data_IF_504670427207
#
_entry.id   IF_504670427207
#
_cell.length_a   1.000
_cell.length_b   1.000
_cell.length_c   1.000
_cell.angle_alpha   90.00
_cell.angle_beta   90.00
_cell.angle_gamma   90.00
#
_symmetry.space_group_name_H-M   'P 1'
#
loop_
_entity.id
_entity.type
_entity.pdbx_description
1 polymer ?
#
# COMPACT_ATOMS: atom_id res chain seq x y z
N UNK A 1 -12.14 22.53 11.30
CA UNK A 1 -12.35 20.91 12.54
C UNK A 1 -13.83 21.11 12.54
N UNK A 2 -14.99 20.50 11.58
CA UNK A 2 -15.95 20.46 11.74
C UNK A 2 -16.26 18.65 12.47
N UNK A 3 -16.54 18.74 13.60
CA UNK A 3 -16.97 17.42 13.64
C UNK A 3 -18.58 16.84 13.17
N UNK A 4 -18.89 16.37 12.11
CA UNK A 4 -19.87 15.98 11.67
C UNK A 4 -20.32 14.61 13.01
N UNK A 5 -21.30 14.90 13.27
CA UNK A 5 -21.86 13.79 14.14
C UNK A 5 -22.23 12.95 13.14
N UNK A 6 -21.94 12.19 12.66
CA UNK A 6 -22.39 10.81 12.01
C UNK A 6 -23.40 10.05 12.79
N UNK A 7 -24.46 10.19 12.68
CA UNK A 7 -25.16 9.59 13.29
C UNK A 7 -25.56 7.82 12.52
N UNK A 8 -25.67 7.00 13.45
CA UNK A 8 -25.43 5.51 12.78
C UNK A 8 -26.00 5.67 11.45
N UNK A 9 -27.32 6.50 10.44
CA UNK A 9 -27.44 6.50 9.48
C UNK A 9 -26.69 6.75 8.42
N UNK A 10 -25.39 7.56 9.04
CA UNK A 10 -24.45 8.62 8.17
C UNK A 10 -23.60 7.54 7.80
N UNK A 11 -23.30 6.61 8.57
CA UNK A 11 -22.25 5.52 8.69
C UNK A 11 -22.78 4.13 8.00
N UNK A 12 -24.16 4.18 7.97
CA UNK A 12 -24.66 3.12 6.77
C UNK A 12 -24.11 3.20 5.79
N UNK A 13 -24.93 4.55 5.25
CA UNK A 13 -25.14 5.12 3.64
C UNK A 13 -23.33 5.30 3.46
N UNK A 14 -22.23 5.67 4.44
CA UNK A 14 -21.45 5.69 3.99
C UNK A 14 -20.47 4.16 3.34
N UNK A 15 -21.03 3.51 4.68
CA UNK A 15 -20.52 1.78 4.18
C UNK A 15 -21.11 1.20 2.87
N UNK A 16 -22.37 1.66 2.87
CA UNK A 16 -23.28 1.69 1.50
C UNK A 16 -22.32 2.10 0.07
N UNK A 17 -21.92 3.42 0.10
CA UNK A 17 -21.09 3.84 -0.71
C UNK A 17 -20.18 3.15 -1.05
N UNK A 18 -19.78 2.63 0.25
CA UNK A 18 -18.09 1.66 -0.05
C UNK A 18 -18.26 0.81 -1.20
N UNK A 19 -19.83 0.21 -0.43
CA UNK A 19 -20.00 -1.22 -1.03
C UNK A 19 -20.21 -0.92 -2.71
N UNK A 20 -20.71 -0.25 -3.21
CA UNK A 20 -20.82 0.07 -4.73
C UNK A 20 -19.35 -0.31 -5.31
N UNK A 21 -20.13 -0.57 -6.51
CA UNK A 21 -19.00 -1.50 -7.46
C UNK A 21 -18.29 -0.50 -8.44
N UNK A 22 -17.00 -0.22 -7.46
CA UNK A 22 -16.30 0.76 -8.63
C UNK A 22 -15.44 -0.18 -9.59
N UNK A 23 -15.21 0.90 -10.61
CA UNK A 23 -14.71 -0.05 -11.93
C UNK A 23 -13.10 -0.31 -11.55
N UNK A 24 -12.88 -1.55 -11.94
CA UNK A 24 -11.60 -2.58 -11.51
C UNK A 24 -11.79 -3.27 -10.20
N UNK A 25 -12.73 -3.18 -9.19
CA UNK A 25 -12.93 -3.69 -8.05
C UNK A 25 -13.04 -5.14 -8.56
N UNK A 26 -14.03 -5.77 -9.48
CA UNK A 26 -14.47 -6.95 -9.61
C UNK A 26 -13.24 -7.25 -10.59
N UNK A 27 -12.66 -6.96 -11.06
CA UNK A 27 -11.04 -7.33 -11.99
C UNK A 27 -10.43 -7.68 -10.78
N UNK A 28 -9.92 -7.26 -9.74
CA UNK A 28 -9.38 -7.42 -8.81
C UNK A 28 -9.74 -8.53 -7.70
N UNK A 29 -10.86 -8.76 -7.50
CA UNK A 29 -11.62 -9.87 -6.65
C UNK A 29 -11.31 -11.03 -7.49
N UNK A 30 -11.82 -11.24 -8.68
CA UNK A 30 -11.65 -12.20 -9.38
C UNK A 30 -10.24 -12.73 -9.00
N UNK A 31 -9.15 -12.09 -9.86
CA UNK A 31 -7.90 -12.58 -9.37
C UNK A 31 -7.36 -13.08 -7.67
N UNK A 32 -7.73 -12.56 -7.06
CA UNK A 32 -7.15 -12.64 -5.64
C UNK A 32 -7.83 -14.05 -5.25
N UNK A 33 -9.49 -14.28 -5.99
CA UNK A 33 -10.10 -15.56 -5.69
C UNK A 33 -9.27 -16.87 -6.13
N UNK A 34 -9.26 -16.36 -7.91
CA UNK A 34 -8.34 -17.64 -8.28
C UNK A 34 -7.19 -18.13 -7.38
N UNK A 35 -6.40 -17.28 -7.29
CA UNK A 35 -5.06 -17.33 -6.88
C UNK A 35 -5.67 -17.95 -5.05
N UNK A 36 -6.13 -17.38 -4.70
CA UNK A 36 -6.54 -18.55 -3.34
C UNK A 36 -7.08 -19.76 -3.50
N UNK A 37 -7.76 -19.90 -4.51
CA UNK A 37 -8.35 -21.21 -5.24
C UNK A 37 -7.10 -22.32 -5.53
N UNK A 38 -6.37 -21.35 -6.30
CA UNK A 38 -4.81 -22.10 -6.70
C UNK A 38 -3.93 -23.07 -5.28
N UNK A 39 -3.71 -21.86 -4.58
CA UNK A 39 -3.17 -21.96 -3.07
C UNK A 39 -3.62 -23.19 -2.75
N UNK A 40 -4.92 -23.11 -2.49
CA UNK A 40 -5.40 -24.20 -1.07
C UNK A 40 -5.08 -25.17 -2.41
N UNK A 41 -5.21 -25.58 -3.55
CA UNK A 41 -5.04 -26.57 -4.21
C UNK A 41 -3.45 -27.00 -4.24
N UNK A 42 -2.72 -25.99 -4.34
CA UNK A 42 -0.75 -26.12 -4.03
C UNK A 42 -0.79 -26.67 -2.50
N UNK A 43 -1.36 -26.27 -1.50
CA UNK A 43 -1.51 -26.73 -0.34
C UNK A 43 -2.07 -28.18 0.25
N UNK A 44 -3.04 -28.52 -0.58
CA UNK A 44 -3.56 -30.13 -0.20
C UNK A 44 -2.77 -30.72 -1.03
N UNK A 45 -2.12 -30.93 -2.12
CA UNK A 45 -1.05 -31.34 -2.85
C UNK A 45 0.03 -32.12 -2.47
N UNK A 46 0.51 -30.46 -1.68
CA UNK A 46 1.98 -30.74 -1.58
C UNK A 46 2.24 -30.91 -0.11
N UNK A 47 1.33 -31.09 1.10
CA UNK A 47 0.96 -30.86 2.63
C UNK A 47 1.41 -29.89 3.26
N UNK A 48 0.71 -28.44 2.48
CA UNK A 48 1.77 -27.57 3.11
C UNK A 48 0.37 -26.61 4.27
N UNK A 49 0.83 -27.21 5.56
CA UNK A 49 0.52 -26.58 6.40
C UNK A 49 -0.49 -25.34 6.44
N UNK A 50 -1.28 -25.02 7.49
CA UNK A 50 -2.19 -23.38 7.38
C UNK A 50 -2.09 -23.03 6.13
N UNK A 51 -3.06 -23.35 5.29
CA UNK A 51 -3.17 -23.29 3.67
C UNK A 51 -4.28 -21.48 3.66
N UNK A 52 -4.82 -21.56 4.85
CA UNK A 52 -5.68 -20.52 5.51
C UNK A 52 -4.57 -18.85 5.69
N UNK A 53 -3.29 -18.96 5.96
CA UNK A 53 -2.29 -17.80 6.29
C UNK A 53 -2.13 -17.41 4.98
N UNK A 54 -1.46 -18.79 4.08
CA UNK A 54 -0.86 -18.05 2.72
C UNK A 54 -1.73 -17.68 2.04
N UNK A 55 -3.18 -18.12 2.00
CA UNK A 55 -4.15 -17.20 1.26
C UNK A 55 -4.50 -15.80 1.76
N UNK A 56 -4.29 -15.35 3.55
CA UNK A 56 -3.96 -14.25 3.90
C UNK A 56 -3.16 -13.31 2.84
N UNK A 57 -1.92 -13.82 3.28
CA UNK A 57 -0.66 -13.36 2.67
C UNK A 57 -1.20 -12.58 1.29
N UNK A 58 -1.58 -13.29 0.20
CA UNK A 58 -1.80 -13.10 -1.29
C UNK A 58 -2.61 -11.84 -1.17
N UNK A 59 -3.93 -11.93 -0.07
CA UNK A 59 -4.80 -10.64 -0.11
C UNK A 59 -3.92 -9.17 0.42
N UNK A 60 -2.57 -9.33 0.86
CA UNK A 60 -1.83 -8.15 1.21
C UNK A 60 -1.06 -7.70 0.45
N UNK A 61 -0.83 -8.64 -0.76
CA UNK A 61 0.69 -8.55 -1.52
C UNK A 61 -0.38 -8.09 -3.28
N UNK A 62 -1.61 -8.84 -3.28
CA UNK A 62 -2.23 -8.54 -4.49
C UNK A 62 -2.80 -7.00 -4.68
N UNK A 63 -2.46 -6.21 -5.37
CA UNK A 63 -2.41 -4.72 -5.77
C UNK A 63 -3.17 -4.91 -6.68
N UNK A 64 -3.90 -3.72 -7.17
CA UNK A 64 -4.41 -3.62 -8.70
C UNK A 64 -3.74 -3.49 -9.83
N UNK A 65 -1.62 -3.23 -9.12
CA UNK A 65 -1.11 -3.25 -10.49
C UNK A 65 -0.73 -4.28 -10.39
N UNK A 66 -0.04 -5.06 -11.07
CA UNK A 66 0.86 -6.27 -11.40
C UNK A 66 2.05 -5.96 -10.72
N UNK A 67 2.68 -4.77 -11.42
CA UNK A 67 3.93 -4.32 -11.05
C UNK A 67 4.33 -3.97 -9.39
N UNK A 68 3.25 -3.57 -9.10
CA UNK A 68 3.20 -3.28 -7.71
C UNK A 68 3.43 -4.48 -7.00
N UNK A 69 2.39 -5.33 -7.32
CA UNK A 69 2.80 -6.91 -6.34
C UNK A 69 3.79 -7.73 -6.73
N UNK A 70 4.75 -7.78 -7.82
CA UNK A 70 5.42 -8.45 -8.34
C UNK A 70 6.56 -7.86 -7.44
N UNK A 71 6.76 -6.85 -6.88
CA UNK A 71 7.57 -6.00 -6.64
C UNK A 71 7.73 -6.74 -5.27
N UNK A 72 6.40 -6.46 -4.38
CA UNK A 72 6.31 -6.36 -3.06
C UNK A 72 6.42 -8.17 -2.70
N UNK A 73 5.69 -9.45 -4.11
CA UNK A 73 5.97 -10.45 -3.70
C UNK A 73 7.45 -10.89 -3.56
N UNK A 74 8.57 -10.43 -4.14
CA UNK A 74 9.88 -10.80 -4.75
C UNK A 74 10.59 -9.62 -3.30
N UNK A 75 10.29 -8.80 -2.79
CA UNK A 75 10.88 -8.21 -1.93
C UNK A 75 10.34 -9.30 -0.27
N UNK A 76 9.55 -9.30 0.07
CA UNK A 76 8.94 -10.40 1.06
C UNK A 76 9.79 -11.50 0.70
N UNK A 77 9.74 -12.48 -0.31
CA UNK A 77 9.98 -13.53 -0.67
C UNK A 77 11.87 -13.53 0.08
N UNK A 78 12.45 -12.21 -0.52
CA UNK A 78 13.87 -11.99 -0.10
C UNK A 78 14.07 -11.51 1.72
N UNK A 79 13.10 -11.00 2.22
CA UNK A 79 12.87 -10.35 3.17
C UNK A 79 12.51 -11.54 3.68
N UNK A 80 11.77 -12.30 3.62
CA UNK A 80 11.31 -13.76 4.60
C UNK A 80 12.55 -14.42 5.03
N UNK A 81 13.59 -14.34 3.57
CA UNK A 81 14.53 -16.05 3.46
C UNK A 81 15.57 -15.25 4.22
N UNK A 82 15.75 -13.98 4.21
CA UNK A 82 16.78 -13.32 5.53
C UNK A 82 16.37 -13.44 6.61
N UNK A 83 15.07 -13.30 7.21
CA UNK A 83 14.77 -13.70 8.60
C UNK A 83 14.81 -15.16 9.08
N UNK A 84 14.44 -15.75 8.24
CA UNK A 84 15.01 -17.45 8.22
C UNK A 84 16.26 -17.55 7.92
N UNK A 85 16.95 -17.28 7.13
CA UNK A 85 18.61 -17.50 7.57
C UNK A 85 18.85 -17.07 8.55
N UNK A 86 18.95 -15.94 9.35
CA UNK A 86 19.07 -15.38 11.03
C UNK A 86 18.39 -16.34 11.81
N UNK A 87 16.92 -16.74 11.82
CA UNK A 87 16.55 -17.50 13.00
C UNK A 87 17.51 -18.77 12.90
N UNK A 88 17.77 -19.21 11.91
CA UNK A 88 18.39 -20.75 12.27
C UNK A 88 19.35 -20.90 13.24
N UNK A 89 20.92 -19.93 13.00
CA UNK A 89 21.48 -19.49 13.98
C UNK A 89 21.12 -19.45 15.33
N UNK A 90 20.44 -18.95 15.90
CA UNK A 90 19.35 -17.58 16.66
C UNK A 90 18.72 -19.10 17.57
N UNK A 91 18.51 -20.19 16.90
CA UNK A 91 17.62 -21.05 17.02
C UNK A 91 18.57 -22.24 18.34
N UNK A 92 19.55 -21.90 17.35
CA UNK A 92 21.31 -23.09 17.79
C UNK A 92 21.11 -22.87 19.25
N UNK A 93 21.65 -21.27 19.22
CA UNK A 93 22.12 -20.84 20.41
C UNK A 93 20.90 -20.55 21.63
N UNK A 94 19.36 -20.45 21.39
CA UNK A 94 18.67 -20.42 22.25
C UNK A 94 17.90 -21.41 22.22
N UNK A 95 18.02 -22.29 22.48
CA UNK A 95 17.35 -23.63 22.19
C UNK A 95 17.28 -24.08 23.65
N UNK A 96 18.80 -24.07 24.15
CA UNK A 96 19.06 -24.67 25.52
C UNK A 96 18.60 -23.65 26.50
N UNK A 97 18.93 -22.31 26.63
CA UNK A 97 18.87 -21.16 27.25
C UNK A 97 17.53 -20.55 27.22
N UNK A 98 16.85 -20.36 28.49
CA UNK A 98 15.44 -19.80 28.13
C UNK A 98 15.65 -18.24 28.52
N UNK A 99 16.62 -17.57 29.41
CA UNK A 99 17.46 -16.38 29.55
C UNK A 99 17.89 -15.81 27.91
N UNK A 100 18.97 -16.48 27.18
CA UNK A 100 18.89 -16.06 25.67
C UNK A 100 17.96 -16.31 25.00
N UNK A 101 17.33 -17.25 24.65
CA UNK A 101 15.87 -16.50 23.97
C UNK A 101 15.38 -15.14 24.39
N UNK A 102 14.67 -15.10 25.65
CA UNK A 102 14.42 -14.10 25.94
C UNK A 102 15.16 -12.72 25.52
N UNK A 103 16.66 -12.68 26.00
CA UNK A 103 17.47 -11.92 25.39
C UNK A 103 17.82 -11.45 23.92
N UNK A 104 17.57 -12.46 23.18
CA UNK A 104 17.60 -12.45 21.72
C UNK A 104 16.31 -11.72 21.38
N UNK A 105 14.82 -11.88 22.11
CA UNK A 105 13.38 -11.70 21.45
C UNK A 105 13.84 -10.03 22.01
N UNK A 106 14.48 -9.52 23.05
CA UNK A 106 14.23 -7.62 23.62
C UNK A 106 15.05 -7.28 22.59
N UNK A 107 16.29 -7.85 21.69
CA UNK A 107 17.08 -7.37 21.31
C UNK A 107 16.71 -7.19 19.87
N UNK A 108 16.28 -8.28 19.24
CA UNK A 108 15.88 -8.43 18.01
C UNK A 108 14.02 -7.23 17.71
N UNK A 109 13.78 -7.81 18.70
CA UNK A 109 12.41 -6.45 19.30
C UNK A 109 12.67 -5.10 18.95
N UNK A 110 13.99 -4.48 19.61
CA UNK A 110 14.04 -3.01 19.90
C UNK A 110 14.38 -2.97 18.45
N UNK A 111 15.50 -2.96 17.97
CA UNK A 111 16.11 -2.84 17.08
C UNK A 111 15.60 -2.87 15.68
N UNK A 112 14.70 -3.97 15.33
CA UNK A 112 13.69 -4.01 14.24
C UNK A 112 12.65 -2.95 14.45
N UNK A 113 12.04 -2.54 15.57
CA UNK A 113 11.28 -1.22 16.06
C UNK A 113 11.83 0.14 15.54
N UNK A 114 12.81 0.00 16.17
CA UNK A 114 13.65 1.21 15.78
C UNK A 114 14.19 1.52 14.42
N UNK A 115 14.69 0.47 13.66
CA UNK A 115 15.05 0.42 12.33
C UNK A 115 13.25 0.57 11.30
N UNK A 116 11.95 0.29 12.12
CA UNK A 116 11.04 0.27 11.59
C UNK A 116 10.56 2.22 11.64
N UNK A 117 10.89 2.71 12.50
CA UNK A 117 9.99 4.13 12.63
C UNK A 117 11.65 4.98 12.00
N UNK A 118 12.88 4.53 12.05
CA UNK A 118 13.68 5.18 11.77
C UNK A 118 14.56 5.02 10.29
N UNK A 119 13.79 4.40 10.10
CA UNK A 119 14.31 4.33 8.67
C UNK A 119 13.42 3.85 7.19
N UNK A 120 13.53 3.69 5.86
CA UNK A 120 12.30 3.17 4.62
C UNK A 120 12.09 2.49 5.05
N UNK A 121 12.23 1.18 6.33
CA UNK A 121 11.73 0.26 6.38
C UNK A 121 10.22 0.03 6.45
N UNK A 122 9.89 1.37 7.32
CA UNK A 122 9.11 1.40 8.16
C UNK A 122 7.59 0.06 8.58
N UNK A 123 6.53 -0.07 8.46
CA UNK A 123 5.92 -1.17 9.09
C UNK A 123 6.54 -2.66 8.81
N UNK A 124 7.80 -2.87 7.84
CA UNK A 124 7.99 -3.82 7.66
C UNK A 124 8.85 -4.33 8.98
N UNK A 125 9.64 -3.46 9.72
CA UNK A 125 10.44 -3.49 10.72
C UNK A 125 9.88 -4.02 11.65
N UNK A 126 8.61 -3.57 12.04
CA UNK A 126 7.56 -3.76 12.86
C UNK A 126 7.24 -5.83 12.82
N UNK A 127 6.87 -5.75 11.49
CA UNK A 127 6.42 -7.11 10.92
C UNK A 127 7.87 -7.95 11.13
N UNK A 128 8.85 -7.78 10.57
CA UNK A 128 9.73 -8.75 10.99
C UNK A 128 10.20 -9.33 12.94
N UNK A 129 10.03 -7.74 13.44
CA UNK A 129 9.95 -8.41 15.02
C UNK A 129 9.28 -9.46 15.44
N UNK A 130 7.64 -9.03 15.11
CA UNK A 130 6.58 -9.84 15.44
C UNK A 130 6.99 -11.64 14.68
N UNK A 131 7.01 -11.34 13.98
CA UNK A 131 7.35 -12.93 13.56
C UNK A 131 9.08 -13.49 14.52
N UNK A 132 9.68 -12.73 14.27
CA UNK A 132 11.23 -13.25 15.14
C UNK A 132 10.92 -13.35 16.42
N UNK A 133 9.87 -12.84 17.59
CA UNK A 133 9.44 -13.06 18.57
C UNK A 133 8.60 -14.08 18.70
N UNK A 134 7.81 -14.45 17.85
CA UNK A 134 6.79 -15.05 17.99
C UNK A 134 7.51 -16.66 17.65
N UNK A 135 8.24 -16.86 16.44
CA UNK A 135 9.00 -18.13 16.08
C UNK A 135 9.72 -18.27 18.07
N UNK A 136 10.43 -17.42 18.19
CA UNK A 136 11.04 -17.68 19.64
C UNK A 136 10.22 -18.07 21.09
N UNK A 137 9.36 -17.68 20.91
CA UNK A 137 7.93 -17.70 21.81
C UNK A 137 7.69 -19.91 21.88
N UNK A 138 7.70 -19.42 20.35
CA UNK A 138 6.98 -21.41 20.01
C UNK A 138 8.56 -22.08 20.43
N UNK A 139 9.67 -21.83 20.65
CA UNK A 139 10.50 -22.74 20.53
C UNK A 139 10.41 -23.20 21.84
N UNK A 140 9.83 -22.41 22.76
CA UNK A 140 10.05 -22.84 24.50
C UNK A 140 9.13 -24.07 24.44
N UNK A 141 8.02 -24.71 23.49
CA UNK A 141 7.31 -25.80 23.28
C UNK A 141 8.25 -27.42 22.57
N UNK A 142 8.98 -26.46 21.91
CA UNK A 142 9.61 -27.86 21.10
C UNK A 142 11.02 -28.18 21.82
N UNK A 143 10.62 -29.72 22.04
CA UNK A 143 12.17 -30.56 22.69
C UNK A 143 13.33 -30.16 21.51
N UNK A 144 13.24 -30.38 20.56
CA UNK A 144 14.79 -30.78 19.46
C UNK A 144 14.88 -29.63 18.48
N UNK A 145 15.79 -29.00 18.25
CA UNK A 145 15.92 -28.11 17.47
C UNK A 145 15.78 -28.08 15.91
N UNK A 146 15.87 -29.73 15.49
CA UNK A 146 15.68 -29.96 14.18
C UNK A 146 14.01 -29.99 14.24
N UNK A 147 13.12 -30.19 14.93
CA UNK A 147 11.43 -30.00 14.98
C UNK A 147 11.27 -28.15 14.67
N UNK A 148 12.70 -27.48 15.76
CA UNK A 148 12.12 -25.85 15.40
C UNK A 148 12.75 -25.47 13.87
N UNK A 149 13.96 -26.00 13.34
CA UNK A 149 14.39 -25.77 12.10
C UNK A 149 13.17 -26.21 11.21
N UNK A 150 13.19 -26.97 11.43
CA UNK A 150 11.64 -27.80 10.08
C UNK A 150 10.85 -26.32 9.86
N UNK A 151 9.88 -26.29 11.15
CA UNK A 151 8.97 -25.49 11.73
C UNK A 151 9.22 -24.27 10.97
N UNK A 152 10.12 -23.47 11.04
CA UNK A 152 10.47 -22.26 10.61
C UNK A 152 10.57 -22.73 9.19
N UNK A 153 11.21 -23.57 8.21
CA UNK A 153 11.30 -24.15 6.81
C UNK A 153 10.13 -23.99 6.72
N UNK A 154 8.93 -24.47 7.42
CA UNK A 154 7.48 -24.62 7.05
C UNK A 154 6.93 -23.36 6.46
N UNK A 155 7.82 -22.44 7.81
CA UNK A 155 6.77 -20.86 7.48
C UNK A 155 7.28 -20.38 6.90
N UNK A 156 8.80 -20.16 5.96
CA UNK A 156 9.31 -19.62 5.35
C UNK A 156 8.28 -20.48 3.58
N UNK A 157 8.04 -21.39 3.96
CA UNK A 157 7.31 -21.95 2.47
C UNK A 157 5.87 -21.75 2.47
N UNK A 158 5.10 -21.20 3.24
CA UNK A 158 3.58 -21.00 3.88
C UNK A 158 3.91 -19.48 3.40
N UNK A 159 5.10 -18.67 3.39
CA UNK A 159 5.06 -17.43 2.77
C UNK A 159 5.80 -17.18 1.54
N UNK A 160 6.55 -18.22 0.98
CA UNK A 160 6.89 -17.75 -0.03
C UNK A 160 6.29 -18.54 -1.00
N UNK A 161 5.65 -20.12 -0.99
CA UNK A 161 4.67 -20.14 -1.73
C UNK A 161 3.85 -19.25 -2.73
N UNK A 162 2.80 -18.58 -1.84
CA UNK A 162 1.70 -17.58 -2.29
C UNK A 162 2.37 -16.61 -3.03
N UNK A 163 3.52 -16.18 -2.88
CA UNK A 163 4.46 -14.87 -3.55
C UNK A 163 4.86 -16.12 -4.84
N UNK A 164 5.45 -17.01 -4.71
CA UNK A 164 5.80 -17.81 -6.23
C UNK A 164 4.18 -17.89 -7.34
N UNK A 165 3.35 -18.28 -6.73
CA UNK A 165 2.52 -18.08 -7.40
C UNK A 165 1.53 -16.48 -7.97
N UNK A 166 1.68 -15.60 -6.69
CA UNK A 166 1.36 -14.60 -7.44
C UNK A 166 2.14 -13.69 -8.45
N UNK A 167 3.70 -14.33 -8.40
CA UNK A 167 4.59 -14.01 -9.48
C UNK A 167 4.48 -14.43 -11.27
N UNK A 168 3.90 -15.77 -10.99
CA UNK A 168 3.88 -16.70 -12.03
C UNK A 168 1.97 -15.68 -12.64
N UNK A 169 1.23 -15.77 -11.71
CA UNK A 169 0.07 -15.09 -12.04
C UNK A 169 0.31 -13.93 -12.70
N UNK A 170 0.88 -12.89 -11.98
CA UNK A 170 1.13 -12.01 -12.45
C UNK A 170 1.92 -11.54 -14.02
N UNK A 171 2.90 -12.73 -14.23
CA UNK A 171 3.06 -12.70 -15.03
C UNK A 171 2.36 -13.09 -16.82
N UNK A 172 1.42 -14.29 -16.12
CA UNK A 172 0.53 -14.43 -17.41
C UNK A 172 -1.27 -13.18 -17.44
N UNK A 173 -1.46 -13.12 -16.42
CA UNK A 173 -2.64 -12.65 -16.63
C UNK A 173 -2.42 -10.66 -15.89
N UNK A 174 -1.02 -10.78 -15.34
CA UNK A 174 -0.67 -8.68 -14.99
C UNK A 174 -1.41 -7.94 -15.65
N UNK A 175 -2.16 -6.53 -14.75
CA UNK A 175 -1.93 -5.56 -15.60
C UNK A 175 -1.13 -4.74 -15.33
N UNK A 176 -0.22 -4.86 -16.68
CA UNK A 176 0.90 -4.02 -17.02
C UNK A 176 0.81 -2.36 -16.34
N UNK A 177 1.98 -1.99 -15.69
CA UNK A 177 1.80 -0.31 -14.94
C UNK A 177 1.43 0.51 -15.89
N UNK A 178 2.05 0.40 -16.97
CA UNK A 178 1.93 1.69 -17.93
C UNK A 178 0.72 1.70 -18.45
N UNK A 179 -0.33 0.51 -18.39
CA UNK A 179 -1.40 0.44 -18.97
C UNK A 179 -2.32 1.24 -17.98
N UNK A 180 -2.00 0.44 -16.79
CA UNK A 180 -2.60 1.47 -15.52
C UNK A 180 -2.84 3.00 -15.28
N UNK A 181 -1.41 3.24 -15.30
CA UNK A 181 -0.97 4.55 -15.78
C UNK A 181 -1.48 5.60 -16.28
N UNK A 182 -1.55 4.94 -17.59
CA UNK A 182 -2.30 5.70 -18.55
C UNK A 182 -3.47 5.77 -18.29
N UNK A 183 -4.55 5.08 -18.01
CA UNK A 183 -5.49 5.14 -17.66
C UNK A 183 -6.21 5.85 -16.47
N UNK A 184 -5.36 5.92 -15.23
CA UNK A 184 -5.16 6.87 -14.45
C UNK A 184 -5.67 8.43 -14.87
N UNK A 185 -4.10 8.54 -15.35
CA UNK A 185 -4.07 9.51 -16.03
C UNK A 185 -5.28 10.59 -17.41
N UNK A 186 -5.66 9.50 -18.23
CA UNK A 186 -6.84 9.74 -18.98
C UNK A 186 -8.69 9.50 -18.21
N UNK A 187 -8.56 9.07 -16.79
CA UNK A 187 -9.17 9.24 -15.95
C UNK A 187 -9.51 10.69 -15.04
N UNK A 188 -8.22 11.14 -14.98
CA UNK A 188 -8.10 12.64 -14.61
C UNK A 188 -8.75 13.55 -15.61
N UNK A 189 -7.76 13.41 -16.57
CA UNK A 189 -8.54 14.66 -18.03
C UNK A 189 -9.88 14.22 -18.32
N UNK A 190 -10.61 13.47 -18.17
CA UNK A 190 -12.12 13.20 -18.35
C UNK A 190 -12.97 13.84 -16.88
N UNK A 191 -12.08 13.84 -15.84
CA UNK A 191 -12.19 13.95 -14.29
C UNK A 191 -12.59 16.18 -14.90
N UNK A 192 -11.49 16.25 -15.27
CA UNK A 192 -11.15 18.14 -15.85
C UNK A 192 -12.45 18.44 -16.87
N UNK A 193 -12.61 17.89 -17.58
CA UNK A 193 -13.37 17.67 -18.74
C UNK A 193 -14.64 17.75 -18.38
N UNK A 194 -15.23 17.08 -17.45
CA UNK A 194 -16.86 17.02 -16.57
C UNK A 194 -16.52 18.36 -15.65
N UNK A 195 -15.73 18.65 -14.95
CA UNK A 195 -15.66 19.86 -14.22
C UNK A 195 -15.44 21.20 -15.14
N UNK A 196 -15.12 21.24 -16.19
CA UNK A 196 -15.25 21.91 -17.21
C UNK A 196 -16.83 22.48 -17.56
N UNK A 197 -17.88 21.10 -17.90
CA UNK A 197 -18.80 21.19 -18.24
C UNK A 197 -19.94 21.19 -16.99
N UNK A 198 -19.23 21.15 -15.92
CA UNK A 198 -20.07 21.44 -14.64
C UNK A 198 -20.65 20.06 -14.15
N UNK A 199 -20.40 19.27 -14.92
CA UNK A 199 -21.07 17.70 -14.81
C UNK A 199 -20.58 17.06 -13.24
N UNK A 200 -18.91 17.23 -13.20
CA UNK A 200 -18.47 16.85 -11.63
C UNK A 200 -18.89 17.96 -10.31
N UNK A 201 -18.92 16.90 -9.59
CA UNK A 201 -18.87 17.38 -8.01
C UNK A 201 -17.59 18.17 -7.82
N UNK A 202 -17.60 19.66 -7.44
CA UNK A 202 -16.49 20.41 -6.85
C UNK A 202 -15.58 19.81 -5.89
N UNK A 203 -16.14 18.64 -5.14
CA UNK A 203 -15.51 18.06 -3.93
C UNK A 203 -14.94 16.65 -4.84
N UNK A 204 -15.25 16.06 -5.69
CA UNK A 204 -14.57 15.01 -6.61
C UNK A 204 -13.32 15.70 -7.21
N UNK A 205 -13.28 16.59 -7.26
CA UNK A 205 -11.82 17.69 -7.83
C UNK A 205 -10.53 17.81 -7.29
N UNK A 206 -11.88 18.41 -5.65
CA UNK A 206 -10.45 18.64 -5.11
C UNK A 206 -9.81 17.46 -3.85
N UNK A 207 -10.94 15.90 -4.11
CA UNK A 207 -10.39 14.87 -3.44
C UNK A 207 -9.51 13.91 -4.53
N UNK A 208 -9.46 14.20 -5.87
CA UNK A 208 -8.44 13.74 -6.96
C UNK A 208 -7.33 14.47 -6.54
N UNK A 209 -7.28 16.03 -6.31
CA UNK A 209 -5.94 16.97 -6.43
C UNK A 209 -5.43 16.72 -4.89
N UNK A 210 -6.50 15.93 -3.80
CA UNK A 210 -5.78 15.60 -2.61
C UNK A 210 -4.76 14.33 -2.75
N UNK A 211 -5.41 13.38 -3.20
CA UNK A 211 -4.52 12.38 -4.05
C UNK A 211 -2.94 12.59 -4.27
N UNK A 212 -2.68 13.65 -5.09
CA UNK A 212 -1.63 14.68 -5.26
C UNK A 212 -1.05 13.52 -6.55
N UNK A 213 0.31 13.52 -7.22
CA UNK A 213 0.77 12.63 -8.31
C UNK A 213 1.48 11.43 -7.55
N UNK A 214 1.74 11.38 -6.37
CA UNK A 214 3.21 10.40 -5.27
C UNK A 214 2.51 8.85 -6.15
N UNK A 215 1.73 8.41 -6.12
CA UNK A 215 0.96 7.34 -6.31
C UNK A 215 1.26 7.11 -8.27
N UNK A 216 1.30 7.83 -8.72
CA UNK A 216 1.38 7.79 -10.30
C UNK A 216 3.70 7.73 -10.38
N UNK A 217 3.99 8.71 -9.53
CA UNK A 217 5.18 9.09 -9.87
C UNK A 217 6.26 7.57 -9.18
N UNK A 218 5.50 6.57 -8.24
CA UNK A 218 5.92 5.51 -7.80
C UNK A 218 5.58 4.51 -9.00
N UNK A 219 4.90 4.51 -9.61
CA UNK A 219 4.24 4.11 -10.49
C UNK A 219 5.31 3.81 -11.93
N UNK A 220 5.39 5.19 -12.08
CA UNK A 220 6.38 5.08 -13.31
C UNK A 220 7.64 4.88 -12.95
N UNK A 221 8.39 4.83 -11.62
CA UNK A 221 9.43 4.06 -11.31
C UNK A 221 9.48 2.52 -11.13
N UNK A 222 8.20 1.92 -11.16
CA UNK A 222 8.32 0.50 -11.20
C UNK A 222 8.52 0.44 -12.96
N UNK A 223 7.47 1.23 -13.88
CA UNK A 223 8.05 1.13 -14.81
C UNK A 223 9.97 1.58 -15.65
N UNK A 224 10.25 2.26 -15.06
CA UNK A 224 11.47 2.29 -15.13
C UNK A 224 12.92 1.31 -14.35
N UNK A 225 12.03 1.03 -13.34
CA UNK A 225 12.62 -0.35 -12.96
C UNK A 225 12.99 -1.43 -13.57
N UNK A 226 11.94 -2.29 -14.07
CA UNK A 226 11.55 -3.03 -14.44
C UNK A 226 12.18 -2.51 -16.76
N UNK A 227 12.23 -1.63 -17.06
CA UNK A 227 12.43 -1.44 -18.20
C UNK A 227 11.65 -1.93 -18.95
N UNK A 228 10.24 -1.50 -18.78
CA UNK A 228 9.33 -2.04 -19.58
C UNK A 228 9.15 -1.25 -20.60
N UNK A 229 9.32 0.05 -20.56
CA UNK A 229 9.43 0.62 -22.02
C UNK A 229 10.27 1.41 -22.36
N UNK A 230 10.95 1.82 -23.63
CA UNK A 230 11.44 3.35 -24.03
C UNK A 230 11.85 4.24 -22.63
N UNK A 231 13.03 4.66 -22.83
CA UNK A 231 13.51 5.93 -21.86
C UNK A 231 12.68 7.28 -22.42
N UNK A 232 12.27 7.26 -23.50
CA UNK A 232 11.26 8.42 -24.62
C UNK A 232 10.19 8.31 -24.08
N UNK A 233 9.39 7.22 -23.99
CA UNK A 233 8.26 7.21 -23.33
C UNK A 233 7.88 7.16 -22.12
N UNK A 234 8.99 6.41 -21.08
CA UNK A 234 9.21 7.10 -19.89
C UNK A 234 9.22 8.41 -19.49
N UNK A 235 9.96 9.49 -19.91
CA UNK A 235 10.00 10.93 -19.76
C UNK A 235 8.64 11.54 -20.52
N UNK A 236 7.94 10.71 -21.42
CA UNK A 236 6.54 11.30 -22.15
C UNK A 236 5.38 11.01 -20.76
N UNK A 237 5.55 10.05 -19.96
CA UNK A 237 4.67 9.68 -19.15
C UNK A 237 5.07 10.66 -17.75
N UNK A 238 6.03 10.60 -16.97
CA UNK A 238 6.62 11.74 -16.54
C UNK A 238 5.90 12.65 -16.41
N UNK A 239 6.23 13.66 -18.01
CA UNK A 239 5.58 15.03 -18.07
C UNK A 239 3.70 14.89 -18.43
N UNK A 240 3.24 13.84 -18.63
CA UNK A 240 1.67 13.59 -18.81
C UNK A 240 1.32 13.07 -17.10
N UNK A 241 1.96 12.72 -16.41
CA UNK A 241 1.40 12.63 -14.58
C UNK A 241 1.34 14.27 -14.16
N UNK A 242 2.73 15.29 -14.53
CA UNK A 242 2.94 16.54 -13.40
C UNK A 242 1.84 17.35 -14.29
N UNK A 243 1.55 17.14 -15.38
CA UNK A 243 0.86 18.42 -16.90
C UNK A 243 -1.01 17.84 -16.39
N UNK A 244 -1.43 16.35 -16.32
CA UNK A 244 -2.76 16.21 -16.33
C UNK A 244 -3.23 16.14 -14.76
N UNK A 245 -2.09 16.80 -13.69
CA UNK A 245 -2.31 17.36 -12.58
C UNK A 245 -2.32 19.00 -13.00
N UNK A 246 -1.79 19.63 -13.26
CA UNK A 246 -1.54 21.00 -13.72
C UNK A 246 -3.22 21.30 -13.99
N UNK A 247 -3.24 20.79 -15.43
CA UNK A 247 -4.59 20.88 -15.82
C UNK A 247 -6.05 20.61 -14.94
N UNK A 248 -6.24 19.85 -13.89
CA UNK A 248 -6.90 19.28 -13.10
C UNK A 248 -7.11 20.66 -12.13
N UNK A 249 -5.97 21.08 -11.94
CA UNK A 249 -5.79 22.26 -10.62
C UNK A 249 -6.52 23.38 -11.49
N UNK A 250 -5.97 23.69 -12.49
CA UNK A 250 -6.33 24.55 -13.31
C UNK A 250 -8.18 25.06 -13.57
N UNK A 251 -8.99 23.85 -13.77
CA UNK A 251 -9.64 23.88 -13.89
C UNK A 251 -10.50 24.15 -12.51
N UNK A 252 -10.28 23.14 -11.57
CA UNK A 252 -10.51 23.51 -10.26
C UNK A 252 -11.21 24.91 -9.66
N UNK A 253 -9.67 25.52 -10.22
CA UNK A 253 -10.05 27.10 -9.89
C UNK A 253 -10.91 28.00 -10.88
N UNK A 254 -11.11 27.27 -12.52
CA UNK A 254 -11.51 28.00 -13.22
C UNK A 254 -13.43 27.67 -12.71
N UNK A 255 -13.34 26.32 -12.17
CA UNK A 255 -14.78 26.75 -11.62
C UNK A 255 -15.57 27.45 -10.75
N UNK A 256 -14.97 28.08 -10.05
CA UNK A 256 -15.39 29.29 -9.24
C UNK A 256 -15.09 30.62 -9.91
N UNK A 257 -14.71 30.51 -11.42
CA UNK A 257 -14.66 31.79 -12.49
C UNK A 257 -15.52 31.41 -13.54
N UNK A 258 -16.12 32.41 -13.16
CA UNK A 258 -16.96 32.01 -14.69
C UNK A 258 -16.09 32.31 -16.61
N UNK A 259 -16.42 30.86 -16.77
CA UNK A 259 -15.80 30.91 -17.88
C UNK A 259 -16.90 30.69 -19.21
N UNK A 260 -16.53 31.38 -20.33
CA UNK A 260 -17.46 31.19 -21.73
C UNK A 260 -17.41 29.75 -22.04
N UNK A 261 -19.05 29.76 -22.22
CA UNK A 261 -19.66 28.45 -22.30
C UNK A 261 -18.75 28.28 -23.71
N UNK A 262 -18.35 28.56 -25.08
CA UNK A 262 -17.56 28.19 -25.53
C UNK A 262 -16.23 27.68 -25.58
N UNK A 263 -15.55 28.37 -24.22
CA UNK A 263 -14.48 27.75 -24.50
C UNK A 263 -14.36 27.10 -23.63
N UNK A 264 -15.08 27.34 -22.62
CA UNK A 264 -15.30 25.54 -21.86
C UNK A 264 -15.73 24.36 -22.34
N UNK A 265 -16.56 24.71 -23.18
CA UNK A 265 -16.22 23.53 -24.36
C UNK A 265 -15.68 23.19 -25.08
N UNK A 266 -14.91 23.73 -26.08
CA UNK A 266 -13.55 23.53 -26.42
C UNK A 266 -12.37 23.06 -25.66
N UNK A 267 -12.43 23.69 -24.36
CA UNK A 267 -11.53 22.69 -23.34
C UNK A 267 -11.67 21.45 -22.94
N UNK A 268 -12.75 21.16 -22.36
CA UNK A 268 -13.37 20.17 -21.93
C UNK A 268 -13.63 19.01 -23.53
N UNK A 269 -13.61 19.63 -24.32
CA UNK A 269 -13.35 17.91 -25.84
C UNK A 269 -11.98 17.78 -26.03
N UNK A 270 -10.71 19.03 -25.38
CA UNK A 270 -9.61 18.79 -25.93
C UNK A 270 -9.19 17.57 -24.64
N UNK A 271 -9.56 18.36 -23.56
CA UNK A 271 -9.10 17.14 -22.56
C UNK A 271 -9.66 15.79 -23.03
N UNK A 272 -10.78 15.46 -23.10
CA UNK A 272 -11.45 14.27 -23.57
C UNK A 272 -10.91 13.14 -24.85
N UNK A 273 -9.93 14.08 -25.89
CA UNK A 273 -9.47 13.91 -27.04
C UNK A 273 -7.79 13.18 -26.48
N UNK A 274 -7.73 14.43 -25.50
CA UNK A 274 -6.06 13.83 -24.60
C UNK A 274 -6.40 12.86 -23.84
N UNK A 275 -7.40 12.46 -23.21
CA UNK A 275 -7.22 11.40 -22.77
C UNK A 275 -7.60 10.15 -23.29
N UNK A 276 -8.26 10.06 -24.10
CA UNK A 276 -8.23 8.69 -25.42
C UNK A 276 -6.90 8.63 -25.80
N UNK A 277 -6.14 9.97 -26.36
CA UNK A 277 -4.89 9.45 -26.89
C UNK A 277 -3.66 8.90 -26.14
N UNK A 278 -4.07 9.47 -24.66
CA UNK A 278 -3.21 8.86 -23.54
C UNK A 278 -3.42 7.00 -23.45
N UNK A 279 -4.35 6.86 -23.18
CA UNK A 279 -5.24 5.62 -23.05
C UNK A 279 -4.71 4.35 -24.31
N UNK A 280 -4.54 5.15 -25.06
CA UNK A 280 -4.18 4.35 -26.66
C UNK A 280 -2.79 3.99 -26.60
N UNK A 281 -1.91 5.12 -26.26
CA UNK A 281 -0.43 5.36 -26.24
C UNK A 281 -0.14 5.89 -27.03
N UNK A 282 -1.13 7.39 -27.62
CA UNK A 282 -0.86 8.15 -28.17
C UNK A 282 -0.79 9.40 -27.53
N UNK A 283 0.39 10.23 -28.21
CA UNK A 283 0.81 11.44 -28.00
C UNK A 283 -0.25 12.31 -28.65
N UNK A 284 -1.13 13.31 -27.18
CA UNK A 284 -2.18 14.33 -27.09
C UNK A 284 -1.62 15.24 -28.68
N UNK A 285 -2.67 15.00 -29.88
CA UNK A 285 -2.42 16.39 -30.92
C UNK A 285 -3.27 17.63 -30.17
N UNK A 286 -2.85 18.35 -30.71
CA UNK A 286 -2.90 19.92 -29.68
C UNK A 286 -3.76 20.76 -31.27
N UNK A 287 -4.33 20.44 -32.78
CA UNK A 287 -4.50 21.25 -33.56
C UNK A 287 -5.22 22.35 -33.27
N UNK A 288 -6.14 22.34 -32.62
CA UNK A 288 -7.28 23.00 -32.33
C UNK A 288 -7.37 24.04 -30.87
N UNK A 289 -6.07 24.16 -30.35
CA UNK A 289 -6.06 24.67 -29.42
C UNK A 289 -6.61 26.29 -29.07
N UNK A 290 -7.86 26.30 -28.25
CA UNK A 290 -8.58 27.73 -28.34
C UNK A 290 -7.40 29.20 -27.98
N UNK A 291 -7.73 30.13 -28.16
CA UNK A 291 -6.94 31.33 -29.02
C UNK A 291 -7.56 31.97 -27.53
N UNK A 292 -6.58 32.58 -26.49
CA UNK A 292 -6.76 33.18 -25.16
C UNK A 292 -7.02 34.72 -25.98
N UNK A 293 -7.54 34.97 -24.91
CA UNK A 293 -7.81 37.07 -25.34
C UNK A 293 -6.86 37.05 -24.28
N UNK A 294 -6.92 38.95 -24.52
CA UNK A 294 -6.00 39.65 -23.84
C UNK A 294 -6.38 39.43 -22.18
N UNK A 295 -7.39 39.43 -21.82
CA UNK A 295 -8.28 39.18 -20.87
C UNK A 295 -8.36 37.97 -20.15
N UNK A 296 -7.71 37.04 -20.70
CA UNK A 296 -7.88 35.53 -20.08
C UNK A 296 -7.30 35.01 -18.64
N UNK A 297 -7.96 34.83 -17.69
CA UNK A 297 -7.44 34.35 -16.61
C UNK A 297 -6.02 33.36 -16.22
N UNK A 298 -5.47 33.66 -15.58
CA UNK A 298 -4.07 32.88 -15.22
C UNK A 298 -4.29 31.37 -14.94
N UNK A 299 -5.43 31.02 -14.71
CA UNK A 299 -6.04 29.97 -14.43
C UNK A 299 -6.79 29.00 -16.36
N UNK A 300 -6.72 30.02 -17.14
CA UNK A 300 -6.92 29.58 -18.24
C UNK A 300 -5.70 29.70 -19.09
N UNK A 301 -4.52 30.21 -18.92
CA UNK A 301 -3.51 30.44 -19.31
C UNK A 301 -2.53 28.67 -18.66
N UNK A 302 -2.61 28.66 -17.63
CA UNK A 302 -2.01 27.16 -16.88
C UNK A 302 -2.80 26.10 -16.87
N UNK A 303 -4.14 25.88 -17.83
CA UNK A 303 -4.97 25.18 -18.46
C UNK A 303 -4.40 24.72 -19.87
N UNK A 304 -4.31 25.47 -20.78
CA UNK A 304 -3.92 26.23 -22.18
C UNK A 304 -2.64 25.48 -22.12
N UNK A 305 -1.85 25.34 -21.27
CA UNK A 305 -0.12 25.07 -20.91
C UNK A 305 -0.04 24.07 -20.95
N UNK A 306 -0.59 23.55 -19.79
CA UNK A 306 -0.56 22.22 -19.50
C UNK A 306 -0.93 21.14 -20.21
N UNK A 307 -2.30 21.36 -21.32
CA UNK A 307 -2.12 20.59 -22.68
C UNK A 307 -1.36 20.74 -23.86
N UNK A 308 -0.97 22.21 -24.19
CA UNK A 308 0.10 22.04 -24.82
C UNK A 308 1.50 20.92 -24.43
N UNK A 309 1.97 21.27 -23.31
CA UNK A 309 2.67 20.36 -22.44
C UNK A 309 2.80 18.72 -22.66
N UNK A 310 1.26 18.29 -22.62
CA UNK A 310 1.06 17.37 -23.16
C UNK A 310 1.13 16.09 -24.30
N UNK A 311 1.65 17.25 -25.19
CA UNK A 311 1.81 17.50 -27.04
C UNK A 311 3.05 17.22 -26.64
N UNK A 312 4.19 17.03 -25.98
CA UNK A 312 5.74 17.07 -25.98
C UNK A 312 6.13 18.45 -26.70
N UNK A 313 5.54 19.22 -26.90
CA UNK A 313 6.35 20.77 -27.74
C UNK A 313 6.55 21.95 -26.33
N UNK A 314 6.59 21.52 -25.16
CA UNK A 314 7.27 21.74 -24.00
C UNK A 314 7.62 21.12 -23.22
N UNK A 315 8.98 21.33 -23.00
CA UNK A 315 9.68 20.36 -21.80
C UNK A 315 9.56 21.28 -20.46
N UNK A 316 8.74 21.08 -19.46
CA UNK A 316 8.76 21.74 -17.90
C UNK A 316 9.98 20.57 -17.52
N UNK A 317 11.09 21.24 -16.55
CA UNK A 317 12.48 20.91 -16.07
C UNK A 317 11.88 19.42 -14.95
N UNK A 318 13.04 18.77 -15.41
CA UNK A 318 13.01 17.46 -14.61
C UNK A 318 13.11 17.97 -12.79
N UNK A 319 12.13 17.31 -12.29
CA UNK A 319 12.05 17.32 -11.05
C UNK A 319 13.25 16.09 -10.52
N UNK A 320 14.19 16.31 -9.94
CA UNK A 320 14.99 15.45 -9.69
C UNK A 320 14.51 14.48 -8.44
N UNK A 321 14.43 12.93 -8.69
CA UNK A 321 14.21 12.49 -7.62
C UNK A 321 14.83 12.46 -6.44
N UNK A 322 14.44 12.91 -5.45
CA UNK A 322 15.05 13.31 -4.24
C UNK A 322 15.56 11.75 -3.83
N UNK A 323 16.96 11.62 -4.13
CA UNK A 323 17.84 10.49 -3.32
C UNK A 323 17.90 10.54 -1.60
N UNK A 324 17.00 10.66 -1.02
CA UNK A 324 16.66 10.33 0.50
C UNK A 324 17.50 9.23 0.98
N UNK A 325 18.36 9.59 1.93
CA UNK A 325 18.77 8.40 2.99
C UNK A 325 18.29 7.04 3.07
N UNK A 326 18.70 6.17 3.76
CA UNK A 326 18.17 5.27 4.04
C UNK A 326 17.37 5.76 5.05
N UNK A 327 18.01 5.83 5.82
CA UNK A 327 17.77 6.48 7.94
C UNK A 327 17.47 7.83 7.55
N UNK A 328 16.30 8.46 8.43
CA UNK A 328 15.87 9.50 9.01
C UNK A 328 17.28 10.08 9.21
N UNK A 329 17.27 11.79 8.60
CA UNK A 329 18.63 12.26 9.36
C UNK A 329 18.94 12.42 10.32
N UNK A 330 18.04 12.75 11.53
CA UNK A 330 17.55 12.89 12.77
C UNK A 330 17.60 11.28 13.57
N UNK A 331 17.53 10.44 12.96
CA UNK A 331 16.98 8.72 13.42
C UNK A 331 18.04 8.74 15.03
N UNK A 332 19.03 9.19 15.16
CA UNK A 332 19.62 8.70 16.19
C UNK A 332 20.22 9.89 17.35
N UNK A 333 19.51 11.01 16.74
CA UNK A 333 19.34 12.41 17.32
C UNK A 333 17.96 12.58 18.37
N UNK A 334 17.36 12.00 17.80
CA UNK A 334 15.36 11.81 18.20
C UNK A 334 15.44 10.75 18.88
N UNK A 335 15.21 11.38 19.93
CA UNK A 335 14.64 9.97 21.21
C UNK A 335 13.21 9.50 21.32
N UNK A 336 12.39 9.89 20.16
CA UNK A 336 11.18 9.82 20.12
C UNK A 336 11.10 8.26 19.61
N UNK A 337 11.93 7.66 18.80
CA UNK A 337 11.97 6.83 17.92
C UNK A 337 12.99 5.94 18.76
N UNK A 338 13.35 6.20 19.68
CA UNK A 338 14.08 5.09 20.73
C UNK A 338 12.57 4.54 21.85
N UNK A 339 12.14 5.45 22.25
CA UNK A 339 11.34 5.56 23.12
C UNK A 339 10.37 5.01 22.78
N UNK A 340 9.57 4.55 21.42
CA UNK A 340 8.36 3.90 20.67
C UNK A 340 8.95 2.52 20.39
N UNK A 341 10.54 2.32 20.46
CA UNK A 341 10.82 0.91 20.17
C UNK A 341 10.84 0.12 21.70
N UNK A 342 11.49 1.03 22.80
CA UNK A 342 10.87 0.72 23.92
C UNK A 342 9.74 0.31 24.53
N UNK A 343 9.24 1.23 24.23
CA UNK A 343 7.68 1.29 24.83
C UNK A 343 7.11 -0.38 23.93
N UNK A 344 7.17 -0.31 22.57
CA UNK A 344 6.60 -1.29 22.15
C UNK A 344 7.27 -2.69 22.58
N UNK A 345 9.10 -2.74 22.82
CA UNK A 345 9.32 -4.23 23.29
C UNK A 345 9.13 -4.45 24.46
N UNK A 346 8.63 -3.47 25.35
CA UNK A 346 8.86 -3.67 26.76
C UNK A 346 7.12 -3.71 27.29
N UNK A 347 6.02 -3.85 26.33
CA UNK A 347 4.75 -4.00 26.39
C UNK A 347 4.71 -5.54 25.67
N UNK A 348 5.26 -5.96 24.29
CA UNK A 348 5.39 -7.12 23.70
C UNK A 348 6.35 -8.50 24.85
N UNK A 349 7.51 -8.12 25.35
CA UNK A 349 7.78 -8.72 26.46
C UNK A 349 7.05 -9.12 27.94
N UNK A 350 6.34 -7.72 28.10
CA UNK A 350 5.15 -7.81 29.40
C UNK A 350 4.58 -9.02 29.10
N UNK A 351 3.91 -8.86 28.24
CA UNK A 351 3.00 -9.78 27.49
C UNK A 351 3.43 -11.23 27.43
N UNK A 352 4.62 -11.61 27.17
CA UNK A 352 4.94 -12.64 27.17
C UNK A 352 5.29 -13.07 28.06
N UNK A 353 6.07 -12.41 29.29
CA UNK A 353 5.93 -12.80 30.84
C UNK A 353 4.64 -13.49 30.98
N UNK A 354 3.85 -12.39 31.40
CA UNK A 354 2.64 -12.42 31.43
C UNK A 354 1.97 -13.63 31.62
N UNK A 355 1.91 -13.88 30.38
CA UNK A 355 0.78 -15.40 29.79
C UNK A 355 1.66 -16.38 30.15
N UNK A 356 3.20 -16.58 29.96
CA UNK A 356 4.22 -17.44 30.12
C UNK A 356 3.76 -17.98 31.56
N UNK A 357 3.89 -17.42 32.86
CA UNK A 357 3.76 -17.28 34.07
C UNK A 357 2.30 -17.99 34.25
N UNK A 358 1.32 -17.59 33.67
CA UNK A 358 0.00 -17.92 33.85
C UNK A 358 -0.39 -18.96 33.02
N UNK A 359 0.96 -20.00 32.33
CA UNK A 359 0.49 -21.20 31.97
C UNK A 359 -0.55 -21.08 30.90
N UNK A 360 -0.90 -20.02 30.21
CA UNK A 360 -2.12 -19.47 29.57
C UNK A 360 -1.22 -19.65 27.91
N UNK A 361 -1.22 -20.78 27.54
CA UNK A 361 -0.53 -20.34 25.73
C UNK A 361 -1.88 -19.85 24.71
N UNK A 362 -3.28 -20.06 25.12
CA UNK A 362 -4.34 -19.49 24.28
C UNK A 362 -4.09 -17.61 24.19
N UNK A 363 -3.43 -17.16 24.92
CA UNK A 363 -3.10 -15.54 24.79
C UNK A 363 -1.76 -14.95 24.03
N UNK A 364 -1.13 -16.11 23.45
CA UNK A 364 0.17 -15.41 22.85
C UNK A 364 -0.32 -14.53 21.41
N UNK A 365 -1.45 -14.34 21.26
CA UNK A 365 -2.06 -13.37 20.14
C UNK A 365 -1.83 -12.10 21.28
N UNK A 366 -1.82 -11.77 21.91
CA UNK A 366 -1.59 -10.39 23.38
C UNK A 366 -0.40 -10.03 22.78
N UNK A 367 0.69 -11.24 22.69
CA UNK A 367 1.79 -10.02 21.92
C UNK A 367 1.76 -9.86 20.82
N UNK A 368 1.29 -10.62 19.68
CA UNK A 368 1.60 -10.48 18.27
C UNK A 368 0.56 -8.69 18.14
N UNK A 369 -0.62 -9.09 19.32
CA UNK A 369 -1.35 -7.52 19.25
C UNK A 369 -0.21 -6.02 19.54
N UNK A 370 0.53 -6.34 20.71
CA UNK A 370 1.34 -5.07 21.01
C UNK A 370 2.21 -4.67 19.36
N UNK A 371 2.64 -5.63 18.64
CA UNK A 371 3.76 -5.25 17.40
C UNK A 371 2.77 -4.75 16.53
N UNK A 372 1.42 -5.20 15.84
CA UNK A 372 0.26 -4.57 15.53
C UNK A 372 -0.14 -3.13 15.73
N UNK A 373 -0.02 -3.34 17.05
CA UNK A 373 -0.75 -1.74 17.07
C UNK A 373 0.45 -0.72 17.68
N UNK A 374 1.72 -1.21 17.65
CA UNK A 374 2.50 -0.58 18.03
C UNK A 374 3.42 0.84 16.08
N UNK A 375 2.65 1.18 16.28
CA UNK A 375 2.39 2.74 15.38
C UNK A 375 3.10 4.22 16.21
N UNK A 376 3.37 4.86 15.01
CA UNK A 376 4.07 6.11 15.15
C UNK A 376 3.14 7.09 15.67
N UNK A 377 1.75 7.40 16.04
CA UNK A 377 1.48 7.91 16.40
C UNK A 377 0.28 7.35 17.43
N UNK A 378 -0.07 7.96 19.13
CA UNK A 378 -0.92 7.73 19.67
C UNK A 378 -2.43 7.14 19.34
N UNK A 379 -2.82 8.21 18.43
CA UNK A 379 -4.07 8.38 17.92
C UNK A 379 -4.10 7.21 17.30
N UNK A 380 -3.38 6.47 16.34
CA UNK A 380 -3.42 5.49 15.30
C UNK A 380 -3.35 4.64 16.56
N UNK A 381 -2.53 4.32 17.17
CA UNK A 381 -2.41 3.22 18.19
C UNK A 381 -4.18 2.68 19.17
N UNK A 382 -4.15 3.52 19.49
CA UNK A 382 -6.04 4.01 20.42
C UNK A 382 -6.83 3.15 19.48
N UNK A 383 -6.94 3.72 18.31
CA UNK A 383 -7.96 3.47 17.08
C UNK A 383 -7.85 2.39 16.33
N UNK A 384 -6.67 1.45 16.32
CA UNK A 384 -6.24 0.45 15.77
C UNK A 384 -6.83 -0.87 17.12
N UNK A 385 -6.40 -0.58 18.29
CA UNK A 385 -6.73 -1.13 18.98
C UNK A 385 -8.39 -0.92 19.51
N UNK A 386 -8.91 0.48 19.77
CA UNK A 386 -10.32 -0.11 19.79
C UNK A 386 -11.42 -1.01 18.81
N UNK A 387 -11.14 -0.81 17.58
CA UNK A 387 -11.52 -1.73 16.27
C UNK A 387 -11.09 -3.13 16.42
N UNK A 388 -9.65 -3.62 16.88
CA UNK A 388 -9.34 -5.00 17.20
C UNK A 388 -10.36 -5.18 18.43
N UNK A 389 -10.74 -5.00 19.24
CA UNK A 389 -11.56 -4.96 20.36
C UNK A 389 -12.67 -5.35 20.41
N UNK A 390 -13.59 -4.21 19.66
CA UNK A 390 -14.84 -4.46 18.92
C UNK A 390 -15.06 -5.82 17.58
N UNK A 391 -14.11 -6.36 16.95
CA UNK A 391 -13.79 -7.23 15.80
C UNK A 391 -14.01 -8.14 16.70
N UNK A 392 -13.17 -8.28 18.03
CA UNK A 392 -12.93 -9.38 18.40
C UNK A 392 -14.58 -9.88 19.44
N UNK A 393 -14.92 -8.94 19.80
CA UNK A 393 -16.21 -9.34 20.57
C UNK A 393 -17.24 -9.44 19.44
N UNK A 394 -17.00 -8.86 18.43
CA UNK A 394 -18.58 -9.08 17.23
C UNK A 394 -17.81 -10.54 16.72
N UNK A 395 -16.99 -11.10 16.52
CA UNK A 395 -16.50 -12.15 16.52
C UNK A 395 -16.83 -13.49 17.24
N UNK A 396 -16.61 -13.20 18.55
CA UNK A 396 -16.59 -13.90 19.82
C UNK A 396 -18.42 -14.13 20.13
N UNK A 397 -19.27 -13.13 19.58
CA UNK A 397 -20.43 -12.96 19.54
C UNK A 397 -21.36 -13.93 18.58
N UNK A 398 -20.58 -14.11 17.27
CA UNK A 398 -21.26 -14.38 16.05
C UNK A 398 -20.43 -15.80 16.56
N UNK A 399 -19.30 -16.16 16.56
CA UNK A 399 -18.94 -17.55 16.89
C UNK A 399 -20.01 -18.31 18.66
N UNK A 400 -20.43 -18.03 19.04
CA UNK A 400 -21.21 -18.38 19.95
C UNK A 400 -22.63 -18.95 19.61
N UNK A 401 -23.03 -17.85 18.57
CA UNK A 401 -24.54 -18.07 18.37
C UNK A 401 -24.15 -19.39 17.13
N UNK A 402 -23.25 -19.38 16.52
CA UNK A 402 -23.29 -20.72 15.62
C UNK A 402 -22.71 -21.79 16.28
N UNK A 403 -22.70 -22.01 17.18
CA UNK A 403 -22.03 -23.18 17.89
C UNK A 403 -23.36 -23.62 19.01
N UNK A 404 -24.51 -22.53 19.60
CA UNK A 404 -25.40 -23.00 19.94
C UNK A 404 -26.31 -23.26 18.81
#
# INVERSE_FOLDING_TARGET
>A
MATAKTGVSGLARLVWQDLQPTPGRLAQSWRVAVLCALMVLLAMNYGIPESAVSCFVIFFVMKSDAGESSVLALALVVLVSIVVLLMVPLIQVTIQYPAWRLLAMVLTSFVLLFLGVASKLGPLGGIIALVIAFVLTLLGYVPFGEIATRAVLYAWLMTCAPMGLVLIFNLCFGLYPHKVLRRELAARLRLSAQGLMGQADTQDLWDELALGVSAQQKRLGWIRLFHLRPAQEQAELDQAILNTYRALLAVAVLRDQHLDNEQATAFAQMCERSAQDIEQGRLPQMDDLPELSASSSLAEQDLRDALLALSGAVSIGKTDPEHGSFMVPDAFSNPVYQHHALKATAAAVLCYLIYSAADWQGIHTAMITCYVAALGSTGETVHKLTLRIVGCLLGAALGFITIL
#
